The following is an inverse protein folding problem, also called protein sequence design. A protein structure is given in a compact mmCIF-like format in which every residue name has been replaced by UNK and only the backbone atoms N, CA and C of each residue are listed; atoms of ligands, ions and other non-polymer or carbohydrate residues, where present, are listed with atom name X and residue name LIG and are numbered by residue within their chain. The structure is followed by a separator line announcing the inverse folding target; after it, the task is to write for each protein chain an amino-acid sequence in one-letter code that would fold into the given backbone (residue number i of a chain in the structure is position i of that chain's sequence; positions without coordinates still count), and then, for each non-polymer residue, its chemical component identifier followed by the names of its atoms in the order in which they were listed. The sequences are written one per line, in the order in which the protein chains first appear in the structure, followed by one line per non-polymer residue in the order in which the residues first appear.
data_IF_852738548619
#
_entry.id   IF_852738548619
#
_cell.length_a   1.000
_cell.length_b   1.000
_cell.length_c   1.000
_cell.angle_alpha   90.00
_cell.angle_beta   90.00
_cell.angle_gamma   90.00
#
_symmetry.space_group_name_H-M   'P 1'
#
loop_
_entity.id
_entity.type
_entity.pdbx_description
1 polymer ?
#
# COMPACT_ATOMS: atom_id res chain seq x y z
N UNK A 1 -2.70 -26.51 30.31
CA UNK A 1 -2.02 -25.60 29.10
C UNK A 1 -1.42 -24.41 29.67
N UNK A 2 -0.16 -24.68 28.82
CA UNK A 2 0.65 -23.11 28.89
C UNK A 2 0.22 -21.50 28.91
N UNK A 3 -0.95 -21.84 28.70
CA UNK A 3 -1.80 -20.08 28.47
C UNK A 3 -2.02 -19.65 29.79
N UNK A 4 -2.11 -20.08 31.17
CA UNK A 4 -1.92 -19.64 32.36
C UNK A 4 -0.89 -19.09 32.85
N UNK A 5 -0.37 -19.26 32.85
CA UNK A 5 1.30 -18.69 32.62
C UNK A 5 1.79 -17.01 32.20
N UNK A 6 1.16 -16.92 31.16
CA UNK A 6 1.71 -16.24 29.82
C UNK A 6 0.82 -15.46 30.13
N UNK A 7 -0.52 -15.49 30.93
CA UNK A 7 -1.57 -14.28 30.44
C UNK A 7 -1.29 -12.42 30.68
N UNK A 8 -0.48 -12.47 31.31
CA UNK A 8 0.11 -11.63 31.41
C UNK A 8 0.40 -10.69 30.66
N UNK A 9 1.92 -11.16 30.00
CA UNK A 9 2.85 -11.40 28.99
C UNK A 9 2.17 -11.28 27.72
N UNK A 10 1.15 -12.55 27.74
CA UNK A 10 0.47 -12.24 26.24
C UNK A 10 -0.61 -11.32 25.81
N UNK A 11 -1.21 -10.69 26.87
CA UNK A 11 -1.68 -9.69 26.35
C UNK A 11 -1.33 -8.33 25.85
N UNK A 12 0.43 -8.12 26.43
CA UNK A 12 0.82 -7.03 25.68
C UNK A 12 1.25 -7.63 24.01
N UNK A 13 1.80 -9.24 24.14
CA UNK A 13 1.87 -9.84 22.98
C UNK A 13 1.01 -9.91 21.78
N UNK A 14 0.20 -9.90 22.28
CA UNK A 14 -1.15 -10.40 21.22
C UNK A 14 -2.15 -8.97 21.26
N UNK A 15 -1.62 -8.11 21.37
CA UNK A 15 -1.68 -6.36 21.18
C UNK A 15 -1.07 -6.11 20.13
N UNK A 16 0.49 -6.08 19.88
CA UNK A 16 1.06 -6.04 18.95
C UNK A 16 1.17 -7.05 17.49
N UNK A 17 0.44 -8.38 18.07
CA UNK A 17 -0.21 -9.30 16.59
C UNK A 17 -0.87 -8.64 15.93
N UNK A 18 -1.59 -8.37 16.62
CA UNK A 18 -2.53 -7.65 16.28
C UNK A 18 -2.56 -6.47 15.57
N UNK A 19 -1.97 -5.80 15.91
CA UNK A 19 -1.97 -4.57 14.99
C UNK A 19 -1.04 -4.82 13.64
N UNK A 20 0.09 -5.33 14.11
CA UNK A 20 0.67 -5.96 12.90
C UNK A 20 -0.31 -6.63 11.65
N UNK A 21 -1.30 -7.51 12.20
CA UNK A 21 -2.18 -8.54 11.33
C UNK A 21 -2.88 -7.58 10.79
N UNK A 22 -3.11 -6.35 11.44
CA UNK A 22 -4.06 -5.04 11.10
C UNK A 22 -3.55 -4.73 10.00
N UNK A 23 -2.19 -4.49 9.83
CA UNK A 23 -1.54 -3.68 8.53
C UNK A 23 -1.10 -4.33 7.68
N UNK A 24 -0.58 -5.81 8.28
CA UNK A 24 -0.58 -6.48 7.00
C UNK A 24 -1.83 -6.89 6.44
N UNK A 25 -3.33 -6.56 7.08
CA UNK A 25 -4.57 -7.03 6.34
C UNK A 25 -4.95 -5.79 5.65
N UNK A 26 -4.02 -4.97 5.92
CA UNK A 26 -4.67 -3.21 5.22
C UNK A 26 -4.07 -3.48 3.66
N UNK A 27 -2.47 -3.87 4.16
CA UNK A 27 -1.50 -4.03 2.53
C UNK A 27 -1.94 -5.03 1.96
N UNK A 28 -2.37 -6.19 2.29
CA UNK A 28 -3.18 -7.25 1.39
C UNK A 28 -4.42 -6.78 0.12
N UNK A 29 -5.13 -6.16 1.70
CA UNK A 29 -6.23 -4.93 0.93
C UNK A 29 -6.40 -4.42 0.03
N UNK A 30 -4.96 -3.33 -0.10
CA UNK A 30 -4.60 -2.44 -1.34
C UNK A 30 -3.85 -3.22 -2.50
N UNK A 31 -3.19 -3.88 -2.02
CA UNK A 31 -2.59 -4.90 -3.11
C UNK A 31 -3.89 -5.46 -4.16
N UNK A 32 -4.86 -6.28 -3.12
CA UNK A 32 -5.85 -6.84 -3.93
C UNK A 32 -6.22 -5.92 -4.84
N UNK A 33 -7.05 -4.29 -3.97
CA UNK A 33 -7.95 -3.96 -4.68
C UNK A 33 -6.57 -3.24 -6.24
N UNK A 34 -5.37 -3.22 -6.33
CA UNK A 34 -4.68 -2.95 -7.07
C UNK A 34 -4.70 -3.90 -8.50
N UNK A 35 -4.41 -5.08 -7.75
CA UNK A 35 -4.61 -6.21 -9.40
C UNK A 35 -5.94 -5.86 -9.57
N UNK A 36 -6.79 -6.09 -8.71
CA UNK A 36 -8.16 -6.16 -9.52
C UNK A 36 -8.09 -4.93 -10.74
N UNK A 37 -8.03 -3.74 -10.05
CA UNK A 37 -7.96 -2.61 -11.20
C UNK A 37 -6.76 -3.19 -12.34
N UNK A 38 -5.78 -3.40 -12.17
CA UNK A 38 -5.02 -3.99 -13.05
C UNK A 38 -5.38 -4.78 -14.03
N UNK A 39 -6.36 -6.05 -13.40
CA UNK A 39 -7.01 -6.83 -14.34
C UNK A 39 -8.47 -6.44 -15.18
N UNK A 40 -8.94 -5.45 -14.66
CA UNK A 40 -9.58 -4.57 -15.69
C UNK A 40 -9.29 -3.47 -16.59
N UNK A 41 -8.14 -3.16 -16.54
CA UNK A 41 -7.69 -2.04 -17.36
C UNK A 41 -7.16 -3.37 -18.42
N UNK A 42 -6.63 -4.66 -18.39
CA UNK A 42 -6.29 -5.44 -18.98
C UNK A 42 -7.50 -6.12 -20.24
N UNK A 43 -8.70 -6.08 -19.55
CA UNK A 43 -10.08 -6.23 -20.23
C UNK A 43 -10.35 -4.92 -20.73
N UNK A 44 -10.05 -3.46 -20.40
CA UNK A 44 -10.49 -2.58 -21.23
C UNK A 44 -9.43 -2.05 -22.54
N UNK A 45 -8.75 -2.79 -22.26
CA UNK A 45 -7.26 -2.38 -23.54
C UNK A 45 -6.23 -1.22 -22.59
N UNK A 46 -6.77 -0.67 -21.40
CA UNK A 46 -5.79 0.49 -21.42
C UNK A 46 -4.65 -0.04 -20.18
N UNK A 47 -4.11 -1.52 -19.60
CA UNK A 47 -3.26 -1.91 -19.20
C UNK A 47 -1.91 -1.19 -19.97
N UNK A 48 -1.32 -1.05 -18.92
CA UNK A 48 0.44 -0.62 -19.05
C UNK A 48 0.89 1.09 -19.40
N UNK A 49 -1.00 1.82 -19.75
CA UNK A 49 -0.61 3.37 -19.47
C UNK A 49 -0.76 4.28 -18.08
N UNK A 50 0.23 4.91 -18.10
CA UNK A 50 -0.03 6.04 -16.88
C UNK A 50 -1.39 6.55 -16.59
N UNK A 51 -2.21 6.47 -15.55
CA UNK A 51 -3.29 6.84 -15.82
C UNK A 51 -3.42 8.33 -15.20
N UNK A 52 -2.11 8.81 -14.99
CA UNK A 52 -2.03 10.32 -14.66
C UNK A 52 -1.44 11.38 -16.12
N UNK A 53 -0.23 10.43 -16.10
CA UNK A 53 0.27 11.50 -18.10
C UNK A 53 -0.12 11.03 -18.96
N UNK A 54 -1.07 9.37 -19.16
CA UNK A 54 -1.35 8.46 -20.58
C UNK A 54 -0.23 8.48 -20.75
N UNK A 55 0.77 8.30 -20.82
CA UNK A 55 1.87 7.51 -21.34
C UNK A 55 2.50 6.42 -20.99
N UNK A 56 2.80 5.01 -22.06
CA UNK A 56 3.18 3.88 -21.60
C UNK A 56 4.37 3.78 -20.46
N UNK A 57 3.54 3.29 -19.94
CA UNK A 57 4.71 2.60 -18.14
C UNK A 57 5.85 1.63 -18.90
N UNK A 58 7.01 2.14 -18.75
CA UNK A 58 8.25 1.24 -18.53
C UNK A 58 8.04 -0.22 -18.42
N UNK A 59 8.35 -1.16 -19.69
CA UNK A 59 8.32 -2.73 -19.42
C UNK A 59 8.78 -3.49 -18.19
N UNK A 60 9.82 -2.90 -17.86
CA UNK A 60 10.67 -3.44 -16.85
C UNK A 60 10.38 -2.95 -15.15
N UNK A 61 9.31 -1.80 -15.18
CA UNK A 61 8.54 -1.41 -14.11
C UNK A 61 7.32 -2.32 -13.98
N UNK A 62 6.60 -2.68 -15.43
CA UNK A 62 5.34 -3.67 -15.48
C UNK A 62 5.98 -5.24 -14.87
N UNK A 63 7.10 -5.40 -15.14
CA UNK A 63 7.85 -6.66 -14.88
C UNK A 63 7.62 -6.87 -13.42
N UNK A 64 8.63 -5.70 -12.29
CA UNK A 64 8.51 -5.94 -10.84
C UNK A 64 7.23 -5.49 -10.70
N UNK A 65 6.34 -4.82 -10.68
CA UNK A 65 5.37 -3.96 -10.38
C UNK A 65 3.97 -4.03 -11.27
N UNK A 66 3.48 -5.42 -11.55
CA UNK A 66 2.39 -5.87 -12.68
C UNK A 66 1.30 -4.93 -12.42
N UNK A 67 0.97 -4.14 -11.17
CA UNK A 67 -0.30 -4.30 -11.04
C UNK A 67 -0.48 -2.46 -10.81
N UNK A 68 0.73 -2.15 -10.76
CA UNK A 68 1.14 -0.08 -11.28
C UNK A 68 0.10 0.65 -12.01
N UNK A 69 -0.47 1.39 -11.52
CA UNK A 69 -1.54 2.69 -11.97
C UNK A 69 -1.13 3.63 -12.82
N UNK A 70 0.83 4.05 -12.27
CA UNK A 70 1.62 4.85 -12.71
C UNK A 70 2.89 4.35 -13.79
N UNK A 71 3.28 5.61 -14.28
CA UNK A 71 4.94 5.27 -14.48
C UNK A 71 5.99 5.92 -12.84
N UNK A 72 6.95 5.76 -13.29
CA UNK A 72 7.98 5.93 -11.81
C UNK A 72 7.93 7.60 -11.73
N UNK A 73 7.66 7.75 -12.56
CA UNK A 73 8.08 9.67 -12.31
C UNK A 73 6.51 10.11 -11.51
N UNK A 74 5.20 9.38 -11.84
CA UNK A 74 3.82 10.49 -11.26
C UNK A 74 3.91 9.14 -10.22
N UNK A 75 4.55 8.21 -10.01
CA UNK A 75 4.34 7.68 -8.42
C UNK A 75 5.31 8.38 -7.15
N UNK A 76 6.48 8.61 -8.44
CA UNK A 76 7.28 9.99 -7.28
C UNK A 76 6.44 10.67 -6.64
N UNK A 77 5.79 11.49 -8.32
CA UNK A 77 5.10 12.78 -7.61
C UNK A 77 3.88 12.53 -6.41
N UNK A 78 3.52 11.08 -6.63
CA UNK A 78 2.29 10.84 -5.87
C UNK A 78 2.79 10.20 -4.28
N UNK A 79 3.98 10.15 -4.39
CA UNK A 79 4.92 9.40 -2.67
C UNK A 79 5.02 10.88 -2.11
N UNK A 80 5.60 11.72 -2.99
CA UNK A 80 6.11 13.14 -2.33
C UNK A 80 4.88 13.70 -1.59
N UNK A 81 3.16 13.96 -2.34
CA UNK A 81 2.47 14.50 -2.11
C UNK A 81 1.85 14.03 -0.80
N UNK A 82 2.06 12.54 -0.57
CA UNK A 82 1.75 12.12 0.41
C UNK A 82 2.26 12.33 1.83
N UNK A 83 3.97 12.25 1.80
CA UNK A 83 4.57 12.57 2.52
C UNK A 83 4.40 13.89 3.28
N UNK A 84 4.30 14.88 2.20
CA UNK A 84 4.38 16.60 2.49
C UNK A 84 3.13 16.76 3.41
N UNK A 85 1.90 15.94 3.23
CA UNK A 85 0.86 15.31 4.11
C UNK A 85 0.57 15.03 5.12
N UNK A 86 1.33 13.81 5.69
CA UNK A 86 1.88 13.26 6.77
C UNK A 86 2.71 14.03 7.33
N UNK A 87 3.91 15.00 6.90
CA UNK A 87 4.69 16.30 7.82
C UNK A 87 3.79 17.39 8.28
N UNK A 88 2.71 17.81 7.22
CA UNK A 88 1.92 18.82 8.02
C UNK A 88 0.39 18.50 9.25
N UNK A 89 0.52 17.06 8.72
CA UNK A 89 -0.18 16.32 9.95
C UNK A 89 0.61 16.67 11.01
N UNK A 90 1.41 15.65 11.01
CA UNK A 90 2.74 15.77 12.48
C UNK A 90 2.78 16.96 12.93
N UNK A 91 2.50 18.15 12.09
CA UNK A 91 3.11 19.53 12.54
C UNK A 91 1.91 19.60 13.73
N UNK A 92 0.88 19.26 12.92
CA UNK A 92 -0.42 19.73 13.19
C UNK A 92 -0.92 19.18 15.10
N UNK A 93 -0.60 17.68 14.70
CA UNK A 93 -0.51 17.12 16.04
C UNK A 93 0.70 17.51 17.11
N UNK A 94 1.72 18.17 16.90
CA UNK A 94 2.81 18.38 17.85
C UNK A 94 2.73 19.54 18.27
N UNK A 95 1.57 20.94 17.42
CA UNK A 95 1.53 21.73 18.23
C UNK A 95 0.67 21.82 18.88
#
# INVERSE_FOLDING_TARGET
DHHLADVHVGQVQHAAERELAIRNLDRESHLLRNVRAALRRINDGSYGVCLHCEEDINPKRLNAVPWTPFCIECQELADRSRDQENEMFEELMVA
#
